data_IF_034150822159
#
_entry.id   IF_034150822159
#
_cell.length_a   1.000
_cell.length_b   1.000
_cell.length_c   1.000
_cell.angle_alpha   90.00
_cell.angle_beta   90.00
_cell.angle_gamma   90.00
#
_symmetry.space_group_name_H-M   'P 1'
#
loop_
_entity.id
_entity.type
_entity.pdbx_description
1 polymer ?
#
# COMPACT_ATOMS: atom_id res chain seq x y z
N UNK A 1 -10.79 8.76 15.13
CA UNK A 1 -9.72 8.01 15.69
C UNK A 1 -9.28 6.44 14.76
N UNK A 2 -8.13 6.86 14.37
CA UNK A 2 -7.73 5.69 13.04
C UNK A 2 -7.62 4.40 14.35
N UNK A 3 -7.99 3.19 12.99
CA UNK A 3 -8.10 1.88 14.02
C UNK A 3 -6.73 1.86 14.89
N UNK A 4 -5.61 2.05 14.51
CA UNK A 4 -4.62 1.79 15.27
C UNK A 4 -4.16 2.95 16.80
N UNK A 5 -5.01 3.93 16.44
CA UNK A 5 -5.45 4.63 18.18
C UNK A 5 -6.19 3.79 18.91
N UNK A 6 -7.32 3.51 18.27
CA UNK A 6 -8.27 2.47 19.34
C UNK A 6 -7.57 1.06 20.15
N UNK A 7 -7.05 0.38 18.93
CA UNK A 7 -6.23 -0.76 19.01
C UNK A 7 -5.66 -0.49 20.51
N UNK A 8 -4.75 0.83 20.62
CA UNK A 8 -3.24 1.39 21.44
C UNK A 8 -4.17 1.28 22.74
N UNK A 9 -4.86 2.09 22.50
CA UNK A 9 -6.62 2.31 24.11
C UNK A 9 -6.92 0.74 24.57
N UNK A 10 -7.87 0.09 24.14
CA UNK A 10 -7.83 -0.74 24.47
C UNK A 10 -7.02 -2.15 25.06
N UNK A 11 -5.47 -1.79 24.41
CA UNK A 11 -4.53 -2.79 24.84
C UNK A 11 -4.10 -1.95 26.45
N UNK A 12 -3.97 -0.39 26.40
CA UNK A 12 -3.84 -0.11 27.90
C UNK A 12 -4.94 -0.31 28.52
N UNK A 13 -6.05 0.22 28.45
CA UNK A 13 -7.27 -0.23 29.48
C UNK A 13 -6.93 -2.17 30.15
N UNK A 14 -6.65 -2.87 28.74
CA UNK A 14 -6.66 -4.16 29.31
C UNK A 14 -5.62 -4.50 30.07
N UNK A 15 -4.25 -3.93 30.19
CA UNK A 15 -3.20 -3.57 30.96
C UNK A 15 -3.58 -3.52 32.33
N UNK A 16 -4.26 -2.09 32.52
CA UNK A 16 -4.24 -1.53 33.15
C UNK A 16 -5.60 -2.76 34.21
N UNK A 17 -6.51 -3.31 33.37
CA UNK A 17 -7.54 -4.05 33.89
C UNK A 17 -6.98 -5.30 35.14
N UNK A 18 -5.48 -5.61 34.53
CA UNK A 18 -4.92 -6.70 34.90
C UNK A 18 -4.11 -6.97 35.74
N UNK A 19 -2.98 -5.19 36.10
CA UNK A 19 -2.66 -4.71 36.88
C UNK A 19 -3.97 -4.70 38.43
N UNK A 20 -4.75 -4.40 38.04
CA UNK A 20 -6.29 -4.40 39.34
C UNK A 20 -6.66 -5.21 39.87
N UNK A 21 -6.40 -6.61 38.86
CA UNK A 21 -6.82 -8.03 38.84
C UNK A 21 -5.77 -8.62 39.79
N UNK A 22 -4.25 -8.25 39.65
CA UNK A 22 -3.49 -8.70 40.48
C UNK A 22 -2.93 -8.03 41.56
N UNK A 23 -3.52 -6.75 41.68
CA UNK A 23 -3.07 -6.02 43.21
C UNK A 23 -4.56 -6.54 44.22
N UNK A 24 -5.62 -6.80 43.46
CA UNK A 24 -6.77 -7.29 44.28
C UNK A 24 -6.30 -8.91 44.75
N UNK A 25 -5.70 -9.76 43.31
CA UNK A 25 -5.62 -11.03 44.52
C UNK A 25 -4.34 -11.13 45.11
N UNK A 26 -2.94 -10.43 45.10
CA UNK A 26 -1.98 -10.49 45.71
C UNK A 26 -2.17 -9.79 46.48
N UNK A 27 -2.54 -8.24 46.66
CA UNK A 27 -2.33 -7.13 47.23
C UNK A 27 -3.46 -6.58 48.74
N UNK A 28 -4.35 -7.21 48.26
CA UNK A 28 -5.89 -6.83 49.24
C UNK A 28 -6.17 -5.39 49.59
N UNK A 29 -6.39 -4.67 48.59
CA UNK A 29 -7.14 -3.20 48.48
C UNK A 29 -6.70 -3.00 50.14
N UNK A 30 -6.57 -2.95 51.08
CA UNK A 30 -6.49 -2.06 52.56
C UNK A 30 -6.40 -0.83 52.44
N UNK A 31 -8.00 0.25 52.04
CA UNK A 31 -8.05 1.53 52.09
C UNK A 31 -7.54 2.30 53.86
N UNK A 32 -6.35 2.10 53.90
CA UNK A 32 -5.62 2.38 55.10
C UNK A 32 -6.45 3.36 55.79
N UNK A 33 -6.84 4.29 54.84
CA UNK A 33 -7.44 5.78 55.44
C UNK A 33 -9.38 5.87 55.12
N UNK A 34 -9.99 4.97 55.03
CA UNK A 34 -10.94 4.72 54.95
C UNK A 34 -11.69 3.80 55.95
N UNK A 35 -12.77 4.05 57.02
CA UNK A 35 -13.36 3.23 57.46
C UNK A 35 -14.65 2.54 56.79
N UNK A 36 -14.70 1.46 55.99
CA UNK A 36 -15.19 0.77 55.14
C UNK A 36 -15.14 -0.18 55.98
N UNK A 37 -16.68 -1.06 56.10
CA UNK A 37 -16.36 -2.51 56.79
C UNK A 37 -15.73 -3.12 55.82
N UNK A 38 -15.50 -4.50 56.12
CA UNK A 38 -14.90 -5.64 55.62
C UNK A 38 -15.14 -6.21 54.06
N UNK A 39 -16.83 -6.30 54.74
CA UNK A 39 -18.03 -6.58 53.30
C UNK A 39 -17.92 -5.93 52.20
N UNK A 40 -17.77 -4.56 52.87
CA UNK A 40 -17.93 -4.04 51.40
C UNK A 40 -16.68 -3.54 50.73
N UNK A 41 -15.45 -3.63 51.46
CA UNK A 41 -14.37 -3.86 50.61
C UNK A 41 -14.25 -5.07 50.07
N UNK A 42 -15.14 -6.15 50.19
CA UNK A 42 -14.70 -7.21 49.59
C UNK A 42 -15.91 -7.72 48.58
N UNK A 43 -17.22 -7.31 48.42
CA UNK A 43 -17.90 -6.56 47.52
C UNK A 43 -17.38 -5.77 46.57
N UNK A 44 -16.90 -4.25 46.76
CA UNK A 44 -15.99 -3.53 45.51
C UNK A 44 -15.16 -4.26 45.01
N UNK A 45 -13.98 -5.00 45.54
CA UNK A 45 -12.89 -5.94 45.27
C UNK A 45 -13.71 -6.94 43.91
N UNK A 46 -14.59 -7.62 44.16
CA UNK A 46 -15.42 -8.48 43.52
C UNK A 46 -15.96 -8.00 42.67
N UNK A 47 -16.68 -6.54 42.60
CA UNK A 47 -17.00 -5.74 41.22
C UNK A 47 -16.03 -5.73 40.73
N UNK A 48 -14.48 -4.96 40.99
CA UNK A 48 -13.45 -4.75 40.12
C UNK A 48 -13.16 -5.47 39.40
N UNK A 49 -13.22 -6.45 40.03
CA UNK A 49 -12.39 -8.30 39.61
C UNK A 49 -13.19 -8.65 38.50
N UNK A 50 -14.67 -8.76 38.77
CA UNK A 50 -15.15 -9.25 37.47
C UNK A 50 -15.31 -8.09 36.32
N UNK A 51 -15.55 -6.89 36.72
CA UNK A 51 -15.47 -5.78 35.42
C UNK A 51 -14.21 -5.93 35.02
N UNK A 52 -12.83 -5.94 35.38
CA UNK A 52 -12.11 -6.27 34.60
C UNK A 52 -12.02 -7.37 34.27
N UNK A 53 -12.24 -8.61 34.60
CA UNK A 53 -11.98 -9.59 34.29
C UNK A 53 -13.34 -9.64 32.70
N UNK A 54 -14.24 -8.97 32.67
CA UNK A 54 -14.89 -9.04 30.93
C UNK A 54 -14.56 -7.93 30.69
N UNK A 55 -13.88 -7.08 30.94
CA UNK A 55 -12.94 -5.66 29.83
C UNK A 55 -12.08 -6.94 29.62
N UNK A 56 -11.29 -7.36 29.97
CA UNK A 56 -10.12 -8.20 29.30
C UNK A 56 -10.42 -9.44 28.22
N UNK A 57 -11.71 -10.32 29.05
CA UNK A 57 -12.28 -11.05 28.01
C UNK A 57 -12.79 -10.84 26.70
N UNK A 58 -13.59 -9.70 26.96
CA UNK A 58 -14.35 -8.72 25.70
C UNK A 58 -12.91 -8.50 24.31
N UNK A 59 -11.61 -7.84 25.20
CA UNK A 59 -10.60 -7.65 24.40
C UNK A 59 -9.98 -9.29 23.79
N UNK A 60 -10.15 -10.17 24.26
CA UNK A 60 -9.55 -11.23 23.45
C UNK A 60 -10.75 -11.54 22.56
N UNK A 61 -11.69 -11.44 22.70
CA UNK A 61 -12.65 -11.81 21.80
C UNK A 61 -12.74 -10.29 20.61
N UNK A 62 -12.43 -9.28 21.09
CA UNK A 62 -12.02 -8.60 20.06
C UNK A 62 -10.57 -8.70 19.06
N UNK A 63 -9.73 -9.13 19.84
CA UNK A 63 -8.21 -9.62 18.95
C UNK A 63 -8.53 -10.96 17.96
N UNK A 64 -9.59 -11.99 18.65
CA UNK A 64 -9.70 -12.83 18.10
C UNK A 64 -10.33 -12.97 16.84
N UNK A 65 -11.92 -12.36 17.03
CA UNK A 65 -13.13 -11.90 15.79
C UNK A 65 -12.66 -11.02 14.74
N UNK A 66 -12.11 -10.09 15.01
CA UNK A 66 -11.30 -8.83 14.52
C UNK A 66 -9.97 -8.48 14.06
N UNK A 67 -9.00 -8.53 14.94
CA UNK A 67 -7.98 -8.33 14.67
C UNK A 67 -7.23 -9.14 13.31
N UNK A 68 -7.44 -11.15 14.14
CA UNK A 68 -6.85 -11.85 13.68
C UNK A 68 -7.74 -12.37 12.19
N UNK A 69 -8.80 -11.88 12.08
CA UNK A 69 -9.82 -12.02 10.94
C UNK A 69 -9.72 -11.38 10.13
N UNK A 70 -9.51 -10.07 10.25
CA UNK A 70 -8.90 -9.13 9.16
C UNK A 70 -7.98 -9.26 8.32
N UNK A 71 -6.17 -9.61 9.45
CA UNK A 71 -5.04 -10.00 9.13
C UNK A 71 -5.25 -11.49 8.49
N UNK A 72 -5.47 -12.32 9.05
CA UNK A 72 -5.64 -13.61 7.22
C UNK A 72 -6.44 -13.06 6.06
N UNK A 73 -7.63 -12.04 6.69
CA UNK A 73 -8.58 -11.78 5.45
C UNK A 73 -7.31 -11.16 4.14
N UNK A 74 -6.51 -9.81 4.95
CA UNK A 74 -5.53 -8.65 4.38
C UNK A 74 -4.53 -9.47 3.85
N UNK A 75 -3.97 -10.64 4.15
CA UNK A 75 -2.51 -11.71 4.01
C UNK A 75 -3.55 -12.53 2.54
N UNK A 76 -4.58 -12.94 2.64
CA UNK A 76 -5.17 -13.68 1.75
C UNK A 76 -5.64 -13.27 0.19
N UNK A 77 -5.77 -11.53 0.48
CA UNK A 77 -5.98 -10.63 -0.55
C UNK A 77 -4.80 -10.11 -1.19
N UNK A 78 -3.97 -9.78 -0.70
CA UNK A 78 -2.64 -9.25 -0.58
C UNK A 78 -2.08 -10.28 -1.52
N UNK A 79 -2.10 -11.71 -1.06
CA UNK A 79 -1.22 -12.52 -2.37
C UNK A 79 -2.10 -12.56 -3.65
N UNK A 80 -3.32 -12.84 -3.70
CA UNK A 80 -4.14 -12.65 -4.69
C UNK A 80 -3.69 -11.79 -5.55
N UNK A 81 -3.48 -10.46 -5.06
CA UNK A 81 -3.80 -9.37 -6.17
C UNK A 81 -1.98 -9.25 -6.08
N UNK A 82 -1.29 -9.72 -5.69
CA UNK A 82 0.05 -9.63 -5.52
C UNK A 82 0.46 -9.83 -7.66
N UNK A 83 0.11 -10.91 -8.20
CA UNK A 83 0.82 -11.16 -9.78
C UNK A 83 0.25 -9.76 -10.32
N UNK A 84 -1.29 -9.39 -9.80
CA UNK A 84 -1.60 -8.39 -10.66
C UNK A 84 -0.97 -6.91 -10.08
N UNK A 85 -0.45 -6.78 -9.21
CA UNK A 85 0.43 -5.73 -8.76
C UNK A 85 1.96 -6.10 -9.21
N UNK A 86 2.62 -7.30 -9.23
CA UNK A 86 3.54 -7.27 -10.04
C UNK A 86 3.85 -6.87 -11.76
N UNK A 87 2.75 -7.56 -12.32
CA UNK A 87 2.29 -7.26 -13.89
C UNK A 87 2.39 -5.73 -13.88
N UNK A 88 1.55 -5.19 -13.16
CA UNK A 88 1.13 -3.08 -13.10
C UNK A 88 2.95 -2.53 -12.97
N UNK A 89 3.84 -3.20 -12.22
CA UNK A 89 4.83 -2.78 -12.04
C UNK A 89 6.01 -2.92 -13.17
N UNK A 90 5.66 -4.04 -13.71
CA UNK A 90 6.21 -4.48 -14.73
C UNK A 90 5.61 -3.73 -16.14
N UNK A 91 5.22 -3.14 -16.21
CA UNK A 91 4.23 -2.70 -17.38
C UNK A 91 4.60 -1.08 -17.36
N UNK A 92 4.90 -0.88 -15.95
CA UNK A 92 5.10 1.02 -16.06
C UNK A 92 6.82 0.35 -16.01
N UNK A 93 7.75 -0.27 -15.47
CA UNK A 93 8.98 -1.03 -15.80
C UNK A 93 9.09 -0.62 -17.30
N UNK A 94 8.89 -1.08 -18.13
CA UNK A 94 9.04 -1.10 -19.81
C UNK A 94 8.95 0.87 -20.18
N UNK A 95 7.91 1.34 -19.72
CA UNK A 95 8.24 2.18 -20.19
C UNK A 95 9.22 3.42 -19.58
N UNK A 96 9.46 3.08 -18.83
CA UNK A 96 10.47 3.66 -17.93
C UNK A 96 11.81 3.48 -18.70
N UNK A 97 12.17 1.85 -18.99
CA UNK A 97 13.64 2.02 -19.48
C UNK A 97 13.54 2.14 -21.04
N UNK A 98 12.44 2.41 -21.82
CA UNK A 98 12.65 2.97 -23.02
C UNK A 98 13.19 4.73 -22.87
N UNK A 99 12.44 5.15 -21.54
CA UNK A 99 12.79 6.52 -21.25
C UNK A 99 14.41 6.79 -21.05
N UNK A 100 14.84 5.91 -19.92
CA UNK A 100 16.05 5.99 -20.23
C UNK A 100 16.65 5.82 -20.79
N UNK A 101 16.88 4.92 -21.95
CA UNK A 101 17.53 5.21 -23.01
C UNK A 101 17.49 5.70 -23.89
N UNK A 102 16.09 7.02 -24.30
CA UNK A 102 16.25 7.68 -25.12
C UNK A 102 16.22 9.38 -24.87
N UNK A 103 15.99 9.49 -23.54
CA UNK A 103 16.04 10.85 -23.04
C UNK A 103 17.24 10.85 -21.88
N UNK A 104 17.37 9.79 -20.68
CA UNK A 104 18.29 10.16 -19.73
C UNK A 104 19.61 9.48 -19.86
N UNK A 105 20.01 9.54 -21.12
CA UNK A 105 21.54 8.42 -21.49
C UNK A 105 21.70 6.95 -20.23
N UNK A 106 21.20 6.37 -19.86
CA UNK A 106 20.81 5.11 -19.08
C UNK A 106 21.33 5.76 -17.53
N UNK A 107 21.08 6.80 -16.83
CA UNK A 107 21.64 7.44 -15.42
C UNK A 107 20.57 7.14 -14.61
N UNK A 108 21.40 6.56 -13.55
CA UNK A 108 19.93 6.00 -12.35
C UNK A 108 18.99 6.46 -12.17
N UNK A 109 17.71 5.85 -12.29
CA UNK A 109 16.29 6.16 -12.30
C UNK A 109 16.03 6.24 -11.34
N UNK A 110 16.45 6.24 -9.93
CA UNK A 110 16.22 6.10 -8.18
C UNK A 110 16.94 8.30 -8.00
N UNK A 111 17.55 8.51 -9.01
CA UNK A 111 18.47 9.83 -8.80
C UNK A 111 17.91 10.95 -9.89
N UNK A 112 17.22 10.88 -10.52
CA UNK A 112 16.32 11.99 -11.14
C UNK A 112 15.68 12.88 -10.97
N UNK A 113 15.62 14.19 -10.96
CA UNK A 113 15.17 14.96 -10.18
C UNK A 113 13.75 15.86 -11.55
N UNK A 114 13.05 16.27 -11.14
CA UNK A 114 12.32 17.19 -11.66
C UNK A 114 12.82 18.05 -13.49
N UNK A 115 13.96 18.84 -12.94
CA UNK A 115 14.66 19.14 -14.23
C UNK A 115 15.24 18.77 -14.92
N UNK A 116 15.23 16.85 -14.82
CA UNK A 116 16.11 16.55 -16.00
C UNK A 116 14.36 15.84 -16.53
N UNK A 117 13.55 16.17 -16.07
CA UNK A 117 12.35 15.73 -17.45
C UNK A 117 12.11 16.89 -18.18
N UNK A 118 12.65 18.18 -18.37
CA UNK A 118 12.57 19.49 -19.36
C UNK A 118 12.65 19.18 -20.87
N UNK A 119 13.49 18.49 -20.81
CA UNK A 119 13.60 18.21 -22.48
C UNK A 119 12.04 16.67 -22.62
N UNK A 120 11.45 16.87 -21.79
CA UNK A 120 10.36 15.62 -22.35
C UNK A 120 8.76 16.33 -22.58
N UNK A 121 8.75 16.92 -23.55
CA UNK A 121 7.56 18.47 -23.80
C UNK A 121 6.74 17.50 -24.03
N UNK A 122 6.61 16.17 -25.15
CA UNK A 122 5.64 15.26 -25.40
C UNK A 122 6.16 13.86 -25.70
N UNK A 123 5.06 13.50 -26.59
CA UNK A 123 5.34 11.69 -26.82
C UNK A 123 5.88 11.79 -28.70
N UNK A 124 6.23 11.41 -28.82
CA UNK A 124 6.39 11.24 -30.18
C UNK A 124 5.84 10.34 -31.04
N UNK A 125 5.38 10.57 -32.12
CA UNK A 125 4.33 9.36 -33.09
C UNK A 125 5.45 8.75 -34.19
N UNK A 126 6.32 8.61 -33.56
CA UNK A 126 7.60 7.57 -34.46
C UNK A 126 7.59 6.23 -33.90
N UNK A 127 8.13 5.46 -34.92
CA UNK A 127 8.65 3.93 -34.33
C UNK A 127 9.54 3.81 -33.46
N UNK A 128 9.86 3.36 -32.69
CA UNK A 128 10.86 3.37 -31.46
C UNK A 128 11.71 2.36 -31.31
N UNK A 129 11.04 1.01 -32.02
CA UNK A 129 11.83 -0.57 -32.51
C UNK A 129 12.44 -0.63 -31.06
N UNK A 130 12.29 -0.30 -29.50
CA UNK A 130 12.57 -0.52 -28.11
C UNK A 130 12.83 -1.87 -28.13
N UNK A 131 14.35 -2.39 -27.91
CA UNK A 131 14.75 -3.94 -26.91
C UNK A 131 15.12 -3.33 -26.18
N UNK A 132 14.41 -4.88 -25.14
CA UNK A 132 14.78 -4.95 -23.44
C UNK A 132 14.55 -6.05 -23.19
N UNK A 133 15.61 -6.34 -22.00
CA UNK A 133 15.47 -7.84 -21.09
C UNK A 133 14.69 -7.68 -20.10
N UNK A 134 13.96 -8.76 -20.04
CA UNK A 134 12.84 -9.12 -18.48
C UNK A 134 13.74 -10.57 -17.85
N UNK A 135 13.90 -10.57 -16.44
CA UNK A 135 14.43 -11.76 -16.22
C UNK A 135 12.98 -11.85 -15.80
N UNK A 136 12.50 -13.60 -15.84
CA UNK A 136 11.15 -14.01 -15.48
C UNK A 136 11.21 -15.00 -14.18
N UNK A 137 10.58 -14.96 -13.49
CA UNK A 137 10.37 -15.00 -12.03
C UNK A 137 11.06 -17.06 -11.93
N UNK A 138 11.94 -17.45 -12.65
CA UNK A 138 12.90 -18.48 -13.07
C UNK A 138 14.79 -17.81 -12.60
N UNK A 139 14.26 -16.89 -13.28
CA UNK A 139 15.94 -16.06 -13.58
C UNK A 139 16.14 -16.55 -15.09
N UNK A 140 15.49 -16.21 -15.72
CA UNK A 140 15.56 -16.72 -17.40
C UNK A 140 15.52 -14.82 -18.13
N UNK A 141 16.38 -14.69 -18.71
CA UNK A 141 16.68 -13.59 -19.34
C UNK A 141 15.62 -14.24 -20.90
N UNK A 142 14.69 -13.00 -20.73
CA UNK A 142 14.02 -13.56 -22.32
C UNK A 142 14.06 -11.32 -23.06
N UNK A 143 14.45 -11.90 -23.75
CA UNK A 143 14.40 -10.53 -25.03
C UNK A 143 12.88 -10.11 -25.18
N UNK A 144 12.53 -8.91 -25.23
CA UNK A 144 11.10 -8.34 -25.54
C UNK A 144 11.66 -7.18 -26.88
N UNK A 145 11.28 -7.00 -27.53
CA UNK A 145 10.59 -5.89 -28.81
C UNK A 145 9.63 -5.34 -28.93
N UNK A 146 9.49 -4.02 -28.75
CA UNK A 146 8.10 -2.90 -28.90
C UNK A 146 7.44 -3.50 -30.51
N UNK A 147 8.59 -3.74 -31.39
CA UNK A 147 7.95 -4.04 -32.45
C UNK A 147 7.68 -2.48 -33.16
N UNK A 148 6.41 -2.24 -34.14
CA UNK A 148 6.36 -1.35 -34.81
C UNK A 148 5.79 -0.51 -34.02
N UNK A 149 5.70 0.11 -32.73
CA UNK A 149 4.82 0.72 -32.02
C UNK A 149 5.53 1.59 -32.06
N UNK A 150 5.28 3.04 -31.91
CA UNK A 150 5.18 4.32 -31.53
C UNK A 150 5.49 4.21 -30.11
N UNK A 151 6.07 5.62 -29.76
CA UNK A 151 6.23 5.99 -28.52
C UNK A 151 4.89 6.17 -27.98
N UNK A 152 4.09 6.91 -28.77
CA UNK A 152 2.32 6.98 -28.20
C UNK A 152 1.78 5.66 -27.77
N UNK A 153 1.78 4.60 -28.59
CA UNK A 153 1.29 3.19 -28.72
C UNK A 153 1.71 2.51 -27.18
N UNK A 154 3.13 2.63 -27.11
CA UNK A 154 3.45 1.88 -25.73
C UNK A 154 3.00 2.66 -24.44
N UNK A 155 2.93 3.86 -24.76
CA UNK A 155 2.27 4.81 -23.27
C UNK A 155 0.55 4.43 -23.86
N UNK A 156 0.35 4.30 -24.61
CA UNK A 156 -1.17 4.24 -24.60
C UNK A 156 -1.67 2.55 -24.14
N UNK A 157 -0.62 1.40 -24.91
CA UNK A 157 -1.05 0.11 -24.41
C UNK A 157 -0.70 0.08 -22.52
N UNK A 158 0.34 0.66 -22.31
CA UNK A 158 0.95 1.07 -20.68
C UNK A 158 -0.60 1.15 -19.98
N UNK A 159 -1.14 2.13 -20.63
CA UNK A 159 -2.22 3.34 -19.97
C UNK A 159 -3.52 2.00 -19.56
N UNK A 160 -3.89 1.29 -20.32
CA UNK A 160 -5.27 0.23 -20.69
C UNK A 160 -4.31 -0.83 -19.69
N UNK A 161 -3.34 -1.14 -19.66
CA UNK A 161 -3.35 -2.37 -19.15
C UNK A 161 -2.61 -2.11 -17.44
N UNK A 162 -2.40 -1.33 -17.56
CA UNK A 162 -2.45 -0.82 -15.72
C UNK A 162 -3.69 -0.66 -15.17
N UNK A 163 -4.63 0.37 -15.83
CA UNK A 163 -5.64 0.67 -15.53
C UNK A 163 -6.64 -0.82 -15.48
N UNK A 164 -6.31 -1.70 -16.12
CA UNK A 164 -7.55 -3.24 -16.68
C UNK A 164 -6.75 -3.72 -15.14
N UNK A 165 -5.49 -3.81 -14.48
CA UNK A 165 -4.68 -4.07 -13.41
C UNK A 165 -5.60 -3.55 -12.32
N UNK A 166 -5.38 -2.59 -12.16
CA UNK A 166 -6.10 -1.59 -10.66
C UNK A 166 -7.56 -2.50 -10.86
N UNK A 167 -8.12 -1.84 -11.95
CA UNK A 167 -9.35 -2.40 -11.47
C UNK A 167 -9.71 -3.63 -11.16
N UNK A 168 -9.12 -4.86 -11.57
CA UNK A 168 -8.91 -5.87 -11.24
C UNK A 168 -8.49 -6.28 -9.88
N UNK A 169 -7.44 -5.48 -9.54
CA UNK A 169 -7.23 -5.26 -7.76
C UNK A 169 -8.73 -5.36 -7.45
N UNK A 170 -8.68 -3.79 -7.36
CA UNK A 170 -10.19 -3.40 -6.89
C UNK A 170 -11.64 -4.15 -6.87
N UNK A 171 -11.43 -5.16 -7.71
CA UNK A 171 -12.47 -6.02 -7.79
C UNK A 171 -12.67 -7.63 -6.71
N UNK A 172 -11.18 -7.04 -6.48
CA UNK A 172 -11.05 -8.26 -5.00
C UNK A 172 -11.98 -7.95 -4.06
N UNK A 173 -12.64 -8.56 -3.15
CA UNK A 173 -13.58 -8.84 -1.63
C UNK A 173 -12.23 -8.65 -0.58
N UNK A 174 -12.47 -7.64 0.19
CA UNK A 174 -11.61 -7.06 1.12
C UNK A 174 -10.10 -6.12 0.63
N UNK A 175 -10.57 -5.36 -0.94
CA UNK A 175 -9.48 -4.83 -1.27
C UNK A 175 -9.15 -3.55 0.14
N UNK A 176 -10.18 -3.09 0.45
CA UNK A 176 -10.18 -1.91 1.31
C UNK A 176 -9.30 -2.31 2.65
N UNK A 177 -9.31 -3.40 3.17
CA UNK A 177 -8.51 -4.06 4.15
C UNK A 177 -6.99 -4.04 4.04
N UNK A 178 -6.43 -4.51 3.25
CA UNK A 178 -5.16 -4.80 2.63
C UNK A 178 -3.92 -3.35 3.17
N UNK A 179 -4.47 -2.42 2.53
CA UNK A 179 -3.38 -1.51 2.92
C UNK A 179 -3.41 0.28 2.24
N UNK A 180 -3.97 0.72 3.49
CA UNK A 180 -4.25 2.28 2.68
C UNK A 180 -3.46 2.53 2.02
N UNK A 181 -2.74 3.06 2.33
CA UNK A 181 -1.29 3.64 1.44
C UNK A 181 -1.32 2.96 -0.22
N UNK A 182 -1.09 1.84 -0.32
CA UNK A 182 -1.11 1.23 -1.00
C UNK A 182 -2.56 1.09 -2.39
N UNK A 183 -3.78 1.49 -1.68
CA UNK A 183 -5.24 1.40 -2.26
C UNK A 183 -5.23 3.02 -2.76
N UNK A 184 -4.61 4.20 -1.83
CA UNK A 184 -4.33 4.84 -2.09
C UNK A 184 -3.15 5.89 -3.50
N UNK A 185 -2.53 5.15 -3.32
CA UNK A 185 -1.33 4.88 -4.41
C UNK A 185 -1.72 4.27 -5.64
N UNK A 186 -2.94 3.09 -5.83
CA UNK A 186 -3.41 2.77 -6.88
C UNK A 186 -4.24 3.84 -7.86
N UNK A 187 -4.99 4.50 -6.57
CA UNK A 187 -5.66 5.65 -7.42
C UNK A 187 -5.31 6.65 -7.72
N UNK A 188 -4.06 6.91 -7.26
CA UNK A 188 -3.25 7.95 -8.11
C UNK A 188 -2.21 7.92 -9.39
N UNK A 189 -2.24 6.44 -9.16
CA UNK A 189 -1.48 5.91 -10.54
C UNK A 189 -2.93 5.43 -11.81
N UNK A 190 -3.95 5.70 -11.48
CA UNK A 190 -4.96 5.11 -12.13
C UNK A 190 -5.38 6.59 -12.72
N UNK A 191 -5.68 7.70 -12.09
CA UNK A 191 -6.39 8.99 -12.40
C UNK A 191 -5.02 9.98 -12.39
N UNK A 192 -3.51 9.32 -12.86
CA UNK A 192 -2.57 9.88 -13.17
C UNK A 192 -2.97 10.98 -14.23
N UNK A 193 -2.47 12.33 -14.28
CA UNK A 193 -2.95 13.26 -15.21
C UNK A 193 -1.61 12.84 -16.26
N UNK A 194 -0.56 12.03 -16.49
CA UNK A 194 0.32 11.85 -17.33
C UNK A 194 -1.04 10.87 -18.50
N UNK A 195 -1.46 9.88 -18.06
CA UNK A 195 -2.09 8.86 -18.67
C UNK A 195 -3.07 9.54 -19.33
N UNK A 196 -3.85 10.53 -18.79
CA UNK A 196 -4.49 11.74 -18.91
C UNK A 196 -4.16 11.86 -20.81
N UNK A 197 -3.09 12.74 -20.63
CA UNK A 197 -2.10 13.49 -21.39
C UNK A 197 -1.79 12.25 -22.38
N UNK A 198 -1.56 10.70 -22.59
CA UNK A 198 -1.09 10.19 -23.59
C UNK A 198 -2.25 9.95 -24.11
N UNK A 199 -3.65 9.90 -23.91
CA UNK A 199 -4.98 9.86 -23.87
C UNK A 199 -5.00 11.09 -25.19
N UNK A 200 -4.95 12.02 -24.95
CA UNK A 200 -5.43 12.86 -25.72
C UNK A 200 -3.78 13.44 -26.49
N UNK A 201 -2.46 13.26 -26.22
CA UNK A 201 -1.92 12.86 -27.14
C UNK A 201 -1.77 12.31 -28.22
N UNK A 202 -2.75 10.98 -28.02
CA UNK A 202 -2.65 9.83 -29.14
C UNK A 202 -4.29 10.83 -29.70
N UNK A 203 -4.83 11.03 -29.76
CA UNK A 203 -6.18 12.31 -30.14
C UNK A 203 -5.35 13.51 -31.19
N UNK A 204 -4.34 13.41 -31.52
CA UNK A 204 -3.83 14.53 -31.68
C UNK A 204 -3.30 16.16 -31.15
N UNK A 205 -3.61 15.95 -29.76
CA UNK A 205 -4.10 17.54 -29.20
C UNK A 205 -2.59 17.55 -28.39
N UNK A 206 -2.45 18.75 -27.91
CA UNK A 206 -1.56 19.19 -26.93
C UNK A 206 -1.58 19.34 -26.14
N UNK A 207 -0.92 18.90 -25.32
CA UNK A 207 -1.07 18.62 -23.47
C UNK A 207 -0.23 19.57 -22.49
N UNK A 208 -0.65 20.55 -22.23
CA UNK A 208 0.76 20.77 -21.23
C UNK A 208 1.25 20.81 -20.04
N UNK A 209 2.38 21.17 -19.30
CA UNK A 209 2.98 20.09 -18.24
C UNK A 209 3.29 19.27 -18.38
N UNK A 210 3.54 18.31 -19.88
CA UNK A 210 3.27 16.93 -19.67
C UNK A 210 4.75 16.28 -19.14
N UNK A 211 5.58 16.95 -19.14
CA UNK A 211 7.14 16.67 -18.23
C UNK A 211 6.63 16.52 -16.71
N UNK A 212 6.52 17.46 -16.23
CA UNK A 212 5.98 17.73 -14.73
C UNK A 212 4.64 16.36 -14.05
N UNK A 213 4.02 16.09 -15.13
CA UNK A 213 2.81 14.90 -15.27
C UNK A 213 3.71 13.32 -15.37
N UNK A 214 4.34 13.67 -16.08
CA UNK A 214 5.48 12.25 -16.35
C UNK A 214 6.12 11.93 -15.02
N UNK A 215 6.61 13.43 -14.10
CA UNK A 215 7.47 13.47 -13.50
C UNK A 215 6.50 12.43 -12.36
N UNK A 216 5.69 13.11 -11.98
CA UNK A 216 4.58 12.63 -10.81
C UNK A 216 4.30 11.08 -10.94
N UNK A 217 3.70 10.51 -12.17
CA UNK A 217 4.01 9.10 -12.69
C UNK A 217 4.74 8.66 -12.23
N UNK A 218 6.43 8.85 -12.85
CA UNK A 218 7.25 8.79 -12.66
C UNK A 218 7.47 7.83 -10.75
N UNK A 219 7.18 8.88 -10.26
CA UNK A 219 7.23 9.42 -8.55
C UNK A 219 6.72 7.80 -7.62
N UNK A 220 5.05 7.92 -8.50
CA UNK A 220 3.95 6.43 -8.32
C UNK A 220 4.52 5.49 -8.70
N UNK A 221 5.35 5.65 -9.84
CA UNK A 221 5.85 4.27 -9.83
C UNK A 221 7.30 3.65 -8.90
N UNK A 222 8.55 4.82 -8.33
CA UNK A 222 9.10 4.65 -7.68
C UNK A 222 8.44 3.93 -6.18
N UNK A 223 7.02 4.51 -5.43
CA UNK A 223 6.17 4.26 -4.74
C UNK A 223 5.78 3.13 -4.81
N UNK A 224 5.16 2.71 -5.64
CA UNK A 224 4.85 1.53 -6.49
C UNK A 224 6.16 0.23 -6.35
N UNK A 225 7.16 0.24 -6.43
CA UNK A 225 8.34 -0.75 -6.53
C UNK A 225 8.12 -1.32 -4.73
N UNK A 226 8.31 -0.27 -3.47
CA UNK A 226 8.22 -0.79 -2.46
C UNK A 226 6.93 -1.28 -1.84
N UNK A 227 6.18 -2.02 -2.64
CA UNK A 227 5.32 -2.78 -2.13
C UNK A 227 5.37 -4.01 -3.23
N UNK A 228 5.95 -4.18 -3.90
CA UNK A 228 6.44 -5.43 -5.00
C UNK A 228 7.78 -5.87 -4.42
N UNK A 229 8.44 -5.45 -4.63
CA UNK A 229 9.88 -5.89 -4.40
C UNK A 229 9.40 -6.28 -2.70
N UNK A 230 10.25 -7.66 -2.81
CA UNK A 230 10.27 -8.32 -1.05
C UNK A 230 10.46 -7.40 -0.28
N UNK A 231 9.99 -7.05 0.36
CA UNK A 231 10.73 -6.38 1.76
C UNK A 231 11.83 -7.19 2.25
N UNK A 232 12.78 -6.87 2.48
CA UNK A 232 13.91 -7.50 2.58
C UNK A 232 13.95 -7.63 4.08
N UNK A 233 13.20 -8.71 4.98
CA UNK A 233 13.15 -8.96 6.49
C UNK A 233 14.59 -9.29 6.56
N UNK A 234 15.21 -7.80 7.76
CA UNK A 234 15.81 -7.99 8.40
C UNK A 234 15.09 -8.19 9.72
#
# INVERSE_FOLDING_TARGET
>A
MTQKKFDRLLLILSILCFLTILQIKFFHIKFNYLNFDIDTIDKTNDIVFNLATNIIASYIFYVINIQIVTYIREKKTRKLINNYLTDLATQMKVGQLYLNKTYFNNVDFETLTLGDFSNLTTLQNTQINFRYQQINTLGINTNYSTGTYSEIDLFDEEREMVKNNIQIIFSFPYISSVDYDLINLLHKIQSSFFYIGVKHIKGGVIYLNFNQHFFEHYENFKALKKFVEPRQTT
#
